data_IF_750591948357
#
_entry.id   IF_750591948357
#
_cell.length_a   1.000
_cell.length_b   1.000
_cell.length_c   1.000
_cell.angle_alpha   90.00
_cell.angle_beta   90.00
_cell.angle_gamma   90.00
#
_symmetry.space_group_name_H-M   'P 1'
#
loop_
_entity.id
_entity.type
_entity.pdbx_description
1 polymer ?
#
# COMPACT_ATOMS: atom_id res chain seq x y z
N UNK A 1 -1.20 -7.75 -13.91
CA UNK A 1 -0.90 -6.53 -14.49
C UNK A 1 -0.58 -5.95 -12.91
N UNK A 2 0.61 -5.18 -13.12
CA UNK A 2 1.44 -4.69 -11.60
C UNK A 2 1.23 -3.21 -11.59
N UNK A 3 1.25 -2.55 -10.56
CA UNK A 3 1.22 -1.33 -10.46
C UNK A 3 1.92 -0.72 -9.02
N UNK A 4 2.03 0.10 -9.25
CA UNK A 4 3.56 1.28 -7.90
C UNK A 4 2.64 2.14 -7.51
N UNK A 5 2.27 2.11 -6.21
CA UNK A 5 1.96 3.28 -5.74
C UNK A 5 2.27 3.33 -4.69
N UNK A 6 2.64 4.94 -4.76
CA UNK A 6 3.71 5.76 -3.38
C UNK A 6 3.15 5.87 -2.34
N UNK A 7 3.11 5.81 -1.13
CA UNK A 7 2.86 6.37 -0.10
C UNK A 7 2.13 5.88 0.45
N UNK A 8 1.37 4.48 0.51
CA UNK A 8 0.88 3.73 0.96
C UNK A 8 0.17 3.75 2.15
N UNK A 9 0.63 4.20 3.08
CA UNK A 9 0.90 4.88 4.60
C UNK A 9 0.13 5.72 4.75
N UNK A 10 -0.09 6.70 3.54
CA UNK A 10 -1.47 7.74 3.06
C UNK A 10 -2.63 7.43 2.61
N UNK A 11 -3.88 8.26 2.83
CA UNK A 11 -5.07 7.94 3.02
C UNK A 11 -5.37 7.84 1.38
N UNK A 12 -4.74 8.56 0.57
CA UNK A 12 -4.82 8.36 -0.48
C UNK A 12 -3.79 7.40 -1.39
N UNK A 13 -2.97 6.68 -1.07
CA UNK A 13 -2.16 5.91 -1.78
C UNK A 13 -3.12 5.10 -1.09
N UNK A 14 -3.50 4.57 -0.19
CA UNK A 14 -4.18 3.12 0.61
C UNK A 14 -5.30 3.11 -0.20
N UNK A 15 -6.36 3.91 -0.30
CA UNK A 15 -7.73 3.68 -0.91
C UNK A 15 -7.17 3.66 -2.91
N UNK A 16 -6.06 4.42 -3.50
CA UNK A 16 -5.85 4.12 -4.63
C UNK A 16 -4.88 2.51 -4.48
N UNK A 17 -4.50 2.15 -3.60
CA UNK A 17 -4.31 0.56 -3.77
C UNK A 17 -4.95 -0.69 -3.59
N UNK A 18 -6.20 -0.37 -2.64
CA UNK A 18 -7.27 -1.07 -2.29
C UNK A 18 -8.02 -0.97 -3.85
N UNK A 19 -8.47 -0.02 -4.81
CA UNK A 19 -8.90 0.02 -5.87
C UNK A 19 -7.94 -1.03 -6.73
N UNK A 20 -6.97 -0.62 -6.83
CA UNK A 20 -5.99 -1.42 -8.05
C UNK A 20 -6.13 -2.83 -7.93
N UNK A 21 -6.67 -3.30 -5.98
CA UNK A 21 -6.41 -4.92 -5.45
C UNK A 21 -8.05 -5.23 -6.26
N UNK A 22 -8.79 -4.15 -6.18
CA UNK A 22 -9.87 -4.81 -6.63
C UNK A 22 -9.90 -5.36 -8.32
N UNK A 23 -9.40 -3.96 -8.67
CA UNK A 23 -9.21 -4.61 -10.59
C UNK A 23 -8.33 -5.91 -10.41
N UNK A 24 -7.75 -6.89 -9.79
CA UNK A 24 -6.93 -7.52 -9.92
C UNK A 24 -5.38 -7.02 -9.98
N UNK A 25 -4.82 -6.29 -10.13
CA UNK A 25 -3.45 -5.35 -9.73
C UNK A 25 -2.92 -6.18 -8.75
N UNK A 26 -1.41 -6.33 -9.20
CA UNK A 26 -0.76 -6.78 -8.01
C UNK A 26 -0.20 -5.56 -8.02
N UNK A 27 0.19 -4.95 -6.71
CA UNK A 27 0.61 -4.08 -6.18
C UNK A 27 1.46 -3.64 -5.32
N UNK A 28 2.58 -3.54 -5.40
CA UNK A 28 3.68 -2.41 -4.92
C UNK A 28 3.82 -1.23 -4.49
N UNK A 29 2.95 -1.52 -3.01
CA UNK A 29 2.90 0.09 -2.50
C UNK A 29 4.33 0.27 -1.94
N UNK A 30 5.20 1.71 -2.02
CA UNK A 30 6.22 2.37 -1.40
C UNK A 30 6.14 2.81 -0.18
N UNK A 31 6.82 2.91 0.70
CA UNK A 31 6.36 3.75 2.01
C UNK A 31 7.54 3.82 2.59
N UNK A 32 7.67 5.55 2.91
CA UNK A 32 9.11 6.03 3.47
C UNK A 32 9.03 5.32 4.77
N UNK A 33 10.44 4.62 5.29
CA UNK A 33 10.40 4.51 6.59
C UNK A 33 10.91 5.59 7.56
N UNK A 34 10.00 5.60 8.43
CA UNK A 34 10.22 6.89 9.29
C UNK A 34 10.36 6.40 10.81
N UNK A 35 10.64 7.25 12.11
CA UNK A 35 10.87 6.66 13.45
C UNK A 35 8.91 6.21 13.17
N UNK A 36 8.02 6.46 12.57
CA UNK A 36 6.84 6.17 12.95
C UNK A 36 6.19 5.80 11.49
N UNK A 37 6.35 4.99 11.15
CA UNK A 37 5.23 3.88 10.26
C UNK A 37 4.33 3.68 10.72
N UNK A 38 3.26 3.80 10.22
CA UNK A 38 1.75 3.27 10.73
C UNK A 38 1.02 2.73 9.48
N UNK A 39 0.58 1.55 9.81
CA UNK A 39 -0.31 1.09 8.66
C UNK A 39 -1.24 0.93 8.79
N UNK A 40 -2.10 1.60 10.07
CA UNK A 40 -3.28 1.62 9.93
C UNK A 40 -4.39 1.68 9.21
N UNK A 41 -4.22 2.63 8.71
CA UNK A 41 -4.84 2.78 7.23
C UNK A 41 -5.08 1.62 6.04
N UNK A 42 -4.26 0.94 6.05
CA UNK A 42 -4.28 -0.41 5.34
C UNK A 42 -4.81 -1.35 6.15
N UNK A 43 -5.00 -1.82 7.55
CA UNK A 43 -5.33 -2.46 7.90
C UNK A 43 -6.61 -2.07 8.03
N UNK A 44 -6.86 -0.94 8.22
CA UNK A 44 -8.54 -0.51 8.41
C UNK A 44 -9.32 -0.97 6.90
N UNK A 45 -8.88 -0.81 5.85
CA UNK A 45 -9.46 -1.11 4.94
C UNK A 45 -9.34 -2.51 4.24
N UNK A 46 -8.76 -2.99 5.50
CA UNK A 46 -8.55 -4.97 5.15
C UNK A 46 -7.68 -5.60 3.81
N UNK A 47 -7.09 -4.77 3.70
CA UNK A 47 -5.88 -4.75 2.21
C UNK A 47 -4.95 -5.35 2.79
N UNK A 48 -4.43 -5.21 4.15
CA UNK A 48 -2.82 -5.72 4.56
C UNK A 48 -2.73 -7.15 4.25
N UNK A 49 -4.17 -8.15 4.39
CA UNK A 49 -4.05 -9.35 4.16
C UNK A 49 -3.74 -10.18 2.66
N UNK A 50 -4.49 -9.02 1.28
CA UNK A 50 -4.47 -9.27 0.37
C UNK A 50 -3.18 -9.65 -0.20
N UNK A 51 -2.59 -11.16 -0.99
CA UNK A 51 -1.85 -11.29 -1.50
C UNK A 51 -0.85 -10.56 -2.68
N UNK A 52 -1.88 -10.01 -2.94
CA UNK A 52 -1.01 -8.96 -4.16
C UNK A 52 -0.74 -7.51 -3.67
N UNK A 53 -1.13 -7.81 -3.01
CA UNK A 53 -0.56 -5.94 -2.10
C UNK A 53 1.45 -6.65 -1.22
N UNK A 54 2.15 -5.99 -1.97
CA UNK A 54 3.50 -5.90 -1.58
C UNK A 54 4.05 -4.52 -1.33
N UNK A 55 4.36 -4.58 0.19
CA UNK A 55 4.70 -2.93 0.80
C UNK A 55 6.32 -3.33 0.61
N UNK A 56 6.36 -2.11 -0.23
CA UNK A 56 8.19 -1.67 -0.25
C UNK A 56 8.61 -0.53 0.47
N UNK A 57 9.80 -0.66 1.61
CA UNK A 57 10.15 0.55 2.26
C UNK A 57 11.46 0.97 1.44
N UNK A 58 11.56 2.13 1.60
CA UNK A 58 12.62 2.86 1.07
C UNK A 58 12.96 3.94 2.15
N UNK A 59 14.13 4.37 1.98
CA UNK A 59 15.16 5.14 3.02
C UNK A 59 15.89 6.29 2.46
N UNK A 60 15.84 7.15 2.61
CA UNK A 60 16.78 8.32 2.61
C UNK A 60 17.88 9.04 2.77
#
# INVERSE_FOLDING_TARGET
MKAIVTGITGQDGAYLAELLLEKGYTVYGTYRRTSSVNFWRIEELGIHTNPNLHPVSYTH
#
